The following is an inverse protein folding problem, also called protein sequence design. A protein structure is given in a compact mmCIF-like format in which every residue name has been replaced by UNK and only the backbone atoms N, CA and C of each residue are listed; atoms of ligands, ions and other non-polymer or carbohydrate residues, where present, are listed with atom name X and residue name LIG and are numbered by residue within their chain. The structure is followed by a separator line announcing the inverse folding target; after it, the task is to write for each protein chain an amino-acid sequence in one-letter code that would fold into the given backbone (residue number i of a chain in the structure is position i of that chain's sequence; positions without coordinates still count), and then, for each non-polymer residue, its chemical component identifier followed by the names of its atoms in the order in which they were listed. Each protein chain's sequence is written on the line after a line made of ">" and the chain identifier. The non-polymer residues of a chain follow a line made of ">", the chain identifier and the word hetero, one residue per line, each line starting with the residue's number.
data_IF_266573026179
#
_entry.id   IF_266573026179
#
_cell.length_a   1.000
_cell.length_b   1.000
_cell.length_c   1.000
_cell.angle_alpha   90.00
_cell.angle_beta   90.00
_cell.angle_gamma   90.00
#
_symmetry.space_group_name_H-M   'P 1'
#
loop_
_entity.id
_entity.type
_entity.pdbx_description
1 polymer ?
#
# COMPACT_ATOMS: atom_id res chain seq x y z
N UNK A 1 32.20 -14.91 66.89
CA UNK A 1 32.06 -13.59 65.85
C UNK A 1 31.44 -13.71 64.93
N UNK A 2 30.32 -13.04 64.80
CA UNK A 2 29.85 -13.15 63.68
C UNK A 2 30.03 -12.24 62.31
N UNK A 3 30.78 -13.03 61.32
CA UNK A 3 30.86 -12.44 59.90
C UNK A 3 29.08 -12.09 59.13
N UNK A 4 28.77 -10.85 58.94
CA UNK A 4 27.74 -10.20 57.92
C UNK A 4 28.43 -10.63 56.44
N UNK A 5 27.10 -11.56 56.41
CA UNK A 5 27.24 -11.82 54.80
C UNK A 5 26.28 -10.85 54.05
N UNK A 6 26.92 -9.75 53.15
CA UNK A 6 26.54 -8.88 52.52
C UNK A 6 26.08 -9.77 50.85
N UNK A 7 24.51 -9.55 50.83
CA UNK A 7 23.83 -9.78 49.73
C UNK A 7 24.25 -8.50 49.06
N UNK A 8 24.03 -8.59 47.58
CA UNK A 8 24.08 -7.84 46.38
C UNK A 8 22.51 -8.43 46.44
N UNK A 9 21.17 -7.23 46.18
CA UNK A 9 20.36 -7.08 45.91
C UNK A 9 19.94 -6.81 44.32
N UNK A 10 19.86 -8.06 43.95
CA UNK A 10 19.53 -8.03 42.37
C UNK A 10 18.10 -7.68 41.94
N UNK A 11 17.73 -6.45 41.97
CA UNK A 11 16.08 -5.74 41.24
C UNK A 11 16.16 -6.39 40.21
N UNK A 12 14.89 -7.51 39.76
CA UNK A 12 14.66 -7.74 38.36
C UNK A 12 14.57 -6.89 37.75
N UNK A 13 15.55 -7.21 36.42
CA UNK A 13 15.33 -6.38 35.25
C UNK A 13 14.02 -6.67 34.21
N UNK A 14 13.44 -6.14 34.13
CA UNK A 14 12.33 -5.78 33.25
C UNK A 14 13.03 -6.25 32.11
N UNK A 15 13.04 -7.62 31.40
CA UNK A 15 13.22 -7.70 29.97
C UNK A 15 11.46 -6.93 29.26
N UNK A 16 12.08 -6.09 28.93
CA UNK A 16 11.33 -5.56 27.83
C UNK A 16 11.00 -6.24 26.69
N UNK A 17 10.55 -7.50 26.52
CA UNK A 17 10.03 -8.30 25.29
C UNK A 17 9.77 -7.29 24.15
N UNK A 18 10.14 -6.25 23.20
CA UNK A 18 9.78 -6.16 21.97
C UNK A 18 9.36 -7.10 21.46
N UNK A 19 8.19 -7.55 21.36
CA UNK A 19 7.62 -8.37 20.74
C UNK A 19 7.09 -7.48 19.36
N UNK A 20 7.55 -7.40 18.30
CA UNK A 20 7.20 -7.39 17.11
C UNK A 20 6.60 -7.91 16.77
N UNK A 21 5.17 -7.69 16.88
CA UNK A 21 4.41 -8.02 16.06
C UNK A 21 4.30 -7.81 14.79
N UNK A 22 4.71 -8.80 13.87
CA UNK A 22 4.29 -8.33 12.21
C UNK A 22 2.97 -8.98 12.67
N UNK A 23 2.00 -7.83 12.77
CA UNK A 23 0.68 -7.82 12.20
C UNK A 23 0.92 -8.33 10.38
N UNK A 24 0.60 -9.71 10.56
CA UNK A 24 0.06 -10.37 8.99
C UNK A 24 -1.07 -9.10 8.48
N UNK A 25 -0.85 -8.26 7.68
CA UNK A 25 -1.62 -7.17 7.25
C UNK A 25 -2.62 -8.41 6.33
N UNK A 26 -4.02 -7.76 6.95
CA UNK A 26 -5.07 -8.61 5.92
C UNK A 26 -5.17 -8.17 4.53
N UNK A 27 -5.49 -9.20 3.77
CA UNK A 27 -5.69 -8.38 2.51
C UNK A 27 -7.24 -7.57 2.52
N UNK A 28 -6.68 -6.49 1.37
CA UNK A 28 -7.50 -5.27 1.54
C UNK A 28 -8.32 -4.99 -0.27
N UNK A 29 -9.25 -5.99 0.32
CA UNK A 29 -10.27 -5.63 -1.07
C UNK A 29 -10.43 -4.13 -1.51
N UNK A 30 -10.66 -3.86 -2.45
CA UNK A 30 -11.44 -2.93 -2.99
C UNK A 30 -12.83 -2.25 -2.71
N UNK A 31 -12.92 -1.53 -1.70
CA UNK A 31 -14.09 -1.45 -1.34
C UNK A 31 -14.85 0.22 -1.81
N UNK A 32 -14.90 1.36 -1.08
CA UNK A 32 -15.32 1.98 -1.04
C UNK A 32 -14.45 3.02 -1.89
N UNK A 33 -12.91 3.36 -1.53
CA UNK A 33 -11.97 3.95 -2.29
C UNK A 33 -11.79 3.03 -3.16
N UNK A 34 -11.62 3.96 -3.86
CA UNK A 34 -11.28 3.52 -5.56
C UNK A 34 -10.09 4.14 -6.34
N UNK A 35 -9.56 4.87 -5.70
CA UNK A 35 -8.49 6.06 -6.07
C UNK A 35 -8.17 6.89 -4.87
N UNK A 36 -6.85 6.79 -4.47
CA UNK A 36 -5.89 6.00 -5.13
C UNK A 36 -5.73 4.70 -4.42
N UNK A 37 -5.03 3.67 -4.97
CA UNK A 37 -5.13 2.40 -4.53
C UNK A 37 -3.64 1.89 -4.30
N UNK A 38 -3.56 0.97 -3.89
CA UNK A 38 -1.61 0.53 -3.19
C UNK A 38 -1.00 0.44 -4.45
N UNK A 39 -2.20 0.26 -5.45
CA UNK A 39 -1.42 -0.72 -6.72
C UNK A 39 -0.88 0.59 -7.56
N UNK A 40 -1.64 1.89 -7.55
CA UNK A 40 -1.80 3.23 -8.09
C UNK A 40 -1.54 4.36 -7.31
N UNK A 41 -0.65 4.45 -6.21
CA UNK A 41 -0.70 5.45 -5.53
C UNK A 41 -0.52 6.88 -5.66
N UNK A 42 -0.64 7.72 -4.76
CA UNK A 42 -0.27 9.56 -5.56
C UNK A 42 0.78 9.74 -4.49
N UNK A 43 1.58 10.57 -5.38
CA UNK A 43 3.01 10.85 -5.24
C UNK A 43 2.79 12.66 -4.91
N UNK A 44 2.56 13.46 -3.50
CA UNK A 44 2.22 14.54 -3.71
C UNK A 44 3.15 15.73 -2.52
N UNK A 45 3.60 16.85 -2.67
CA UNK A 45 4.30 18.04 -1.81
C UNK A 45 3.32 18.45 -0.79
N UNK A 46 3.68 19.14 0.43
CA UNK A 46 3.01 19.65 0.77
C UNK A 46 2.06 20.89 0.85
N UNK A 47 0.85 21.49 0.80
CA UNK A 47 0.07 22.28 -0.47
C UNK A 47 -0.32 21.77 -1.05
N UNK A 48 -0.11 20.52 -1.83
CA UNK A 48 -1.06 20.33 -2.90
C UNK A 48 -2.14 19.13 -2.86
N UNK A 49 -2.46 19.16 -3.93
CA UNK A 49 -4.39 18.79 -4.12
C UNK A 49 -4.16 17.60 -4.86
N UNK A 50 -4.42 16.38 -4.11
CA UNK A 50 -4.98 14.99 -5.26
C UNK A 50 -6.48 15.54 -5.04
N UNK A 51 -6.77 13.51 -5.83
CA UNK A 51 -8.33 13.46 -5.79
C UNK A 51 -8.20 12.08 -4.99
N UNK A 52 -9.51 12.00 -4.47
CA UNK A 52 -9.87 10.49 -3.98
C UNK A 52 -11.21 10.19 -4.98
N UNK A 53 -11.16 9.00 -5.16
CA UNK A 53 -12.73 8.57 -6.18
C UNK A 53 -13.24 7.33 -5.12
N UNK A 54 -14.78 8.00 -4.89
CA UNK A 54 -15.29 6.62 -3.63
C UNK A 54 -16.05 6.07 -4.48
N UNK A 55 -17.06 5.18 -4.78
CA UNK A 55 -17.93 3.85 -5.07
C UNK A 55 -18.98 4.23 -3.62
N UNK A 56 -19.76 4.96 -3.88
CA UNK A 56 -20.57 5.62 -2.72
C UNK A 56 -22.22 5.79 -3.44
N UNK A 57 -23.25 5.48 -2.95
CA UNK A 57 -24.50 6.34 -3.36
C UNK A 57 -24.78 8.20 -3.00
N UNK A 58 -25.70 8.51 -4.18
CA UNK A 58 -25.73 10.07 -4.15
C UNK A 58 -26.18 10.28 -2.70
N UNK A 59 -27.00 9.25 -1.57
CA UNK A 59 -27.11 10.48 -0.59
C UNK A 59 -26.23 10.54 0.75
N UNK A 60 -24.86 9.37 0.47
CA UNK A 60 -23.97 9.92 1.36
C UNK A 60 -23.03 11.55 1.48
N UNK A 61 -22.72 11.81 2.26
CA UNK A 61 -22.12 12.85 2.96
C UNK A 61 -21.24 13.15 3.93
N UNK A 62 -20.85 14.17 5.08
CA UNK A 62 -20.05 14.30 6.24
C UNK A 62 -19.06 13.54 5.56
N UNK A 63 -18.15 13.74 4.28
CA UNK A 63 -17.09 12.97 4.26
C UNK A 63 -15.71 13.25 5.12
N UNK A 64 -14.76 12.50 5.34
CA UNK A 64 -13.47 12.73 6.01
C UNK A 64 -12.40 11.84 5.62
N UNK A 65 -11.13 12.49 5.49
CA UNK A 65 -10.12 11.88 4.92
C UNK A 65 -8.95 12.19 6.10
N UNK A 66 -7.74 10.95 6.26
CA UNK A 66 -6.32 11.15 6.77
C UNK A 66 -5.92 10.43 6.67
N UNK A 67 -4.60 10.93 6.25
CA UNK A 67 -3.49 9.87 5.90
C UNK A 67 -2.97 9.64 7.71
N UNK A 68 -2.47 8.01 7.59
CA UNK A 68 -1.75 7.41 9.09
C UNK A 68 -0.99 6.55 8.24
N UNK A 69 0.26 6.63 9.26
CA UNK A 69 1.36 5.88 9.00
C UNK A 69 1.19 5.22 11.11
N UNK A 70 2.03 4.25 11.28
CA UNK A 70 1.89 4.16 12.43
C UNK A 70 2.33 5.26 13.79
N UNK A 71 3.09 5.92 13.25
CA UNK A 71 3.06 7.30 14.33
C UNK A 71 2.38 8.58 14.01
N UNK A 72 2.05 8.40 12.69
CA UNK A 72 1.50 9.76 12.36
C UNK A 72 -0.08 9.89 11.94
N UNK A 73 -0.77 10.65 12.35
CA UNK A 73 -2.21 10.92 11.56
C UNK A 73 -2.54 12.17 11.70
N UNK A 74 -2.57 12.43 9.88
CA UNK A 74 -3.02 13.83 9.77
C UNK A 74 -4.00 13.40 8.48
N UNK A 75 -5.70 14.91 9.26
CA UNK A 75 -6.27 15.08 8.67
C UNK A 75 -6.37 16.21 7.47
N UNK A 76 -6.89 15.67 6.49
CA UNK A 76 -7.28 15.99 5.09
C UNK A 76 -8.48 16.91 5.27
N UNK A 77 -8.07 18.46 4.71
CA UNK A 77 -9.28 18.83 4.42
C UNK A 77 -9.41 18.66 3.08
N UNK A 78 -10.77 18.90 2.93
CA UNK A 78 -11.51 18.31 1.70
C UNK A 78 -12.65 18.62 1.25
N UNK A 79 -12.84 18.43 -0.41
CA UNK A 79 -14.23 18.70 -0.83
C UNK A 79 -14.98 18.47 -1.74
N UNK A 80 -16.22 17.41 -1.78
CA UNK A 80 -16.83 16.61 -1.88
C UNK A 80 -17.62 16.90 -2.91
N UNK A 81 -17.83 16.20 -4.39
CA UNK A 81 -18.79 15.87 -5.43
C UNK A 81 -19.37 14.90 -5.62
N UNK A 82 -20.52 14.99 -5.82
CA UNK A 82 -21.08 13.42 -6.57
C UNK A 82 -21.08 13.62 -7.69
N UNK A 83 -20.64 12.87 -8.65
CA UNK A 83 -20.56 12.44 -10.28
C UNK A 83 -21.98 11.57 -10.58
N UNK A 84 -22.45 11.90 -11.19
CA UNK A 84 -23.90 11.16 -11.77
C UNK A 84 -23.67 10.00 -12.71
N UNK A 85 -22.99 10.62 -13.62
CA UNK A 85 -22.84 9.80 -14.79
C UNK A 85 -21.75 8.02 -14.19
N UNK A 86 -20.91 8.81 -13.66
CA UNK A 86 -20.22 7.62 -13.05
C UNK A 86 -20.73 6.77 -11.72
N UNK A 87 -21.78 7.62 -11.42
CA UNK A 87 -22.60 7.24 -9.88
C UNK A 87 -21.64 7.17 -8.50
N UNK A 88 -20.57 7.80 -8.44
CA UNK A 88 -19.42 8.29 -7.34
C UNK A 88 -18.84 9.20 -7.03
N UNK A 89 -18.58 9.58 -5.70
CA UNK A 89 -17.78 10.70 -5.36
C UNK A 89 -16.43 10.89 -5.49
N UNK A 90 -16.41 12.42 -5.91
CA UNK A 90 -14.86 12.76 -6.52
C UNK A 90 -14.59 13.85 -4.50
N UNK A 91 -13.67 13.22 -3.94
CA UNK A 91 -13.08 13.99 -3.13
C UNK A 91 -11.89 15.04 -3.76
N UNK A 92 -11.26 15.96 -3.79
CA UNK A 92 -10.40 17.17 -3.68
C UNK A 92 -9.83 16.97 -2.17
N UNK A 93 -8.57 16.71 -2.16
CA UNK A 93 -8.11 16.48 -0.15
C UNK A 93 -6.86 17.45 -0.74
N UNK A 94 -6.53 18.23 0.29
CA UNK A 94 -5.73 18.82 0.05
C UNK A 94 -4.24 18.67 1.40
N UNK A 95 -3.08 18.62 1.01
CA UNK A 95 -1.90 18.18 2.37
C UNK A 95 -1.66 19.23 2.68
N UNK A 96 -2.03 19.01 4.29
CA UNK A 96 -1.29 20.07 5.37
C UNK A 96 0.35 20.62 4.79
N UNK A 97 0.59 21.71 5.14
CA UNK A 97 2.04 21.74 5.12
C UNK A 97 3.19 21.36 5.97
N UNK A 98 2.48 21.08 7.40
CA UNK A 98 3.31 20.10 8.25
C UNK A 98 3.34 19.28 8.07
N UNK A 99 2.40 18.23 6.73
CA UNK A 99 2.64 16.87 6.59
C UNK A 99 4.40 16.19 6.50
N UNK A 100 4.41 15.06 7.57
CA UNK A 100 5.75 14.30 7.57
C UNK A 100 5.92 13.68 5.84
N UNK A 101 7.09 13.79 5.54
CA UNK A 101 7.57 12.98 4.38
C UNK A 101 7.40 11.66 4.46
N UNK A 102 6.31 10.97 4.26
CA UNK A 102 6.52 9.47 4.54
C UNK A 102 5.64 8.85 3.36
N UNK A 103 5.63 7.40 3.37
CA UNK A 103 4.59 6.97 2.43
C UNK A 103 3.37 6.31 3.52
N UNK A 104 2.09 6.99 3.35
CA UNK A 104 0.49 6.94 4.18
C UNK A 104 -0.23 5.90 3.66
N UNK A 105 -0.92 5.19 4.62
CA UNK A 105 -2.15 4.56 4.13
C UNK A 105 -3.09 5.96 4.05
N UNK A 106 -4.35 6.09 3.43
CA UNK A 106 -5.43 6.46 3.06
C UNK A 106 -6.86 6.35 3.88
N UNK A 107 -7.18 6.77 4.98
CA UNK A 107 -8.20 6.60 5.65
C UNK A 107 -9.41 7.43 5.29
N UNK A 108 -10.22 7.34 5.10
CA UNK A 108 -11.75 7.85 4.99
C UNK A 108 -13.17 7.15 5.15
N UNK A 109 -14.26 8.28 6.04
CA UNK A 109 -15.15 8.06 6.61
C UNK A 109 -15.96 9.10 5.79
N UNK A 110 -17.39 8.66 6.25
CA UNK A 110 -18.49 9.22 5.50
C UNK A 110 -19.83 9.04 6.44
N UNK A 111 -20.82 9.16 6.22
CA UNK A 111 -22.24 8.99 6.68
C UNK A 111 -22.56 7.64 6.47
N UNK A 112 -23.73 7.25 7.15
CA UNK A 112 -24.37 5.80 7.01
C UNK A 112 -23.08 4.86 7.35
N UNK A 113 -21.74 4.99 8.25
CA UNK A 113 -20.85 4.01 8.91
C UNK A 113 -20.11 3.90 7.85
N UNK A 114 -20.17 4.18 6.71
CA UNK A 114 -18.53 4.14 5.87
C UNK A 114 -17.28 4.22 6.20
N UNK A 115 -16.49 3.16 6.00
CA UNK A 115 -15.19 3.68 6.87
C UNK A 115 -14.16 2.28 5.85
N UNK A 116 -13.42 3.45 5.18
CA UNK A 116 -12.31 2.59 4.21
C UNK A 116 -10.86 2.70 4.63
N UNK A 117 -9.95 1.73 4.13
CA UNK A 117 -9.07 2.22 4.50
C UNK A 117 -7.97 1.75 3.41
N UNK A 118 -6.96 2.49 2.26
CA UNK A 118 -5.76 1.91 1.70
C UNK A 118 -4.91 1.98 1.98
N UNK A 119 -4.27 1.02 2.30
CA UNK A 119 -2.60 0.67 2.51
C UNK A 119 -1.92 1.31 1.18
N UNK A 120 -0.79 1.95 1.82
CA UNK A 120 0.13 2.95 0.92
C UNK A 120 -0.24 3.84 -0.46
N UNK A 121 -1.23 4.41 -0.28
CA UNK A 121 -1.99 5.17 -1.37
C UNK A 121 -1.39 6.49 -1.56
N UNK A 122 -0.82 7.12 -0.74
CA UNK A 122 -0.49 8.30 -0.54
C UNK A 122 1.46 8.65 0.00
N UNK A 123 2.25 8.93 -1.10
CA UNK A 123 3.45 9.14 -0.56
C UNK A 123 3.55 10.77 -0.78
N UNK A 124 4.13 11.14 0.27
CA UNK A 124 4.41 12.54 0.93
C UNK A 124 5.84 12.90 0.48
N UNK A 125 6.05 13.95 -0.29
CA UNK A 125 7.75 14.18 -0.53
C UNK A 125 8.14 15.68 -0.56
N UNK A 126 9.39 15.73 0.10
CA UNK A 126 9.56 17.58 0.31
C UNK A 126 9.27 17.91 -0.99
N UNK A 127 9.71 17.36 -2.25
CA UNK A 127 9.60 18.25 -3.97
C UNK A 127 9.78 17.00 -4.89
N UNK A 128 9.93 17.29 -5.80
CA UNK A 128 9.73 16.41 -7.01
C UNK A 128 11.37 16.43 -7.74
N UNK A 129 12.11 15.50 -7.76
CA UNK A 129 13.28 15.56 -8.08
C UNK A 129 13.00 15.46 -9.47
N UNK A 130 14.39 16.53 -10.19
CA UNK A 130 14.21 16.63 -11.27
C UNK A 130 15.43 15.32 -11.66
N UNK A 131 16.42 14.65 -11.05
CA UNK A 131 16.64 13.30 -11.29
C UNK A 131 16.82 12.19 -10.42
N UNK A 132 16.24 11.40 -10.67
CA UNK A 132 15.64 9.98 -9.64
C UNK A 132 16.17 9.01 -10.64
N UNK A 133 15.81 7.92 -10.31
CA UNK A 133 16.24 6.54 -10.50
C UNK A 133 14.67 5.68 -9.81
N UNK A 134 13.58 4.70 -10.59
CA UNK A 134 13.09 4.11 -10.35
C UNK A 134 13.73 2.47 -9.92
N UNK A 135 13.16 1.63 -9.72
CA UNK A 135 13.43 0.40 -9.76
C UNK A 135 12.30 -0.36 -11.13
N UNK A 136 12.45 -0.91 -11.60
CA UNK A 136 11.44 -1.67 -13.12
C UNK A 136 11.09 -3.26 -12.12
N UNK A 137 10.24 -3.66 -11.78
CA UNK A 137 10.09 -5.11 -11.14
C UNK A 137 9.09 -5.85 -11.77
N UNK A 138 9.48 -6.44 -12.99
CA UNK A 138 8.92 -7.52 -14.19
C UNK A 138 8.37 -8.39 -13.46
N UNK A 139 7.62 -9.82 -13.70
CA UNK A 139 7.67 -10.94 -13.23
C UNK A 139 7.51 -11.48 -11.86
N UNK A 140 7.05 -11.20 -10.99
CA UNK A 140 7.32 -11.85 -9.50
C UNK A 140 6.88 -12.99 -9.44
N UNK A 141 5.40 -13.30 -10.22
CA UNK A 141 4.84 -14.43 -9.97
C UNK A 141 5.11 -15.21 -8.78
N UNK A 142 4.17 -14.30 -7.97
CA UNK A 142 4.08 -14.35 -6.29
C UNK A 142 2.51 -15.94 -5.82
N UNK A 143 2.93 -16.69 -4.80
CA UNK A 143 4.32 -17.51 -5.30
C UNK A 143 4.19 -18.15 -6.79
N UNK A 144 5.79 -18.33 -7.35
CA UNK A 144 5.76 -19.57 -8.49
C UNK A 144 5.26 -20.99 -8.25
N UNK A 145 4.08 -21.67 -8.84
CA UNK A 145 4.09 -22.76 -8.65
C UNK A 145 4.93 -23.65 -9.49
N UNK A 146 5.80 -24.25 -9.23
CA UNK A 146 5.97 -25.52 -10.40
C UNK A 146 4.83 -25.86 -11.69
N UNK A 147 4.66 -25.16 -12.36
CA UNK A 147 3.88 -25.61 -13.42
C UNK A 147 4.85 -26.31 -14.14
N UNK A 148 4.01 -27.52 -14.21
CA UNK A 148 5.20 -28.62 -15.34
C UNK A 148 6.71 -29.05 -15.32
N UNK A 149 7.16 -29.08 -13.57
CA UNK A 149 8.12 -29.97 -13.28
C UNK A 149 9.43 -29.46 -14.33
N UNK A 150 9.24 -28.79 -15.05
CA UNK A 150 10.49 -28.30 -15.80
C UNK A 150 11.71 -26.99 -14.79
N UNK A 151 10.80 -26.69 -13.84
CA UNK A 151 11.50 -25.40 -13.59
C UNK A 151 11.51 -25.53 -11.93
N UNK A 152 13.11 -25.99 -11.26
CA UNK A 152 13.29 -26.08 -10.07
C UNK A 152 13.18 -24.70 -9.41
N UNK A 153 12.12 -24.06 -9.85
CA UNK A 153 11.50 -22.75 -9.22
C UNK A 153 11.21 -22.59 -8.04
N UNK A 154 12.16 -22.43 -6.94
CA UNK A 154 12.19 -22.06 -5.74
C UNK A 154 10.53 -20.77 -5.14
N UNK A 155 9.95 -21.11 -4.40
CA UNK A 155 9.07 -20.07 -4.18
C UNK A 155 9.63 -18.71 -4.34
N UNK A 156 9.27 -17.73 -4.88
CA UNK A 156 9.39 -16.29 -4.95
C UNK A 156 10.00 -15.33 -4.14
N UNK A 157 8.74 -16.05 -3.27
CA UNK A 157 8.17 -15.11 -2.05
C UNK A 157 9.88 -14.92 -1.23
N UNK A 158 10.81 -15.70 -0.77
CA UNK A 158 11.95 -15.32 -0.14
C UNK A 158 12.52 -13.93 -1.22
N UNK A 159 12.64 -14.33 -2.32
CA UNK A 159 13.36 -13.17 -2.86
C UNK A 159 12.75 -12.12 -2.77
N UNK A 160 11.46 -11.67 -2.80
CA UNK A 160 10.77 -10.81 -3.04
C UNK A 160 11.17 -9.99 -1.62
N UNK A 161 10.99 -10.93 -0.50
CA UNK A 161 11.52 -10.09 0.59
C UNK A 161 12.83 -9.91 0.80
N UNK A 162 13.74 -10.50 0.06
CA UNK A 162 15.03 -10.12 -0.15
C UNK A 162 14.85 -8.51 -0.75
N UNK A 163 14.60 -8.45 -2.23
CA UNK A 163 14.03 -7.41 -2.64
C UNK A 163 13.56 -6.03 -1.59
N UNK A 164 12.70 -6.33 -1.30
CA UNK A 164 11.68 -5.37 -0.34
C UNK A 164 13.04 -4.49 0.55
N UNK A 165 13.82 -5.55 1.35
CA UNK A 165 15.15 -4.65 2.02
C UNK A 165 15.65 -4.06 1.26
N UNK A 166 16.34 -4.62 0.03
CA UNK A 166 17.33 -3.93 -0.75
C UNK A 166 16.61 -2.20 -0.94
N UNK A 167 15.06 -2.54 -1.34
CA UNK A 167 14.79 -0.84 -1.78
C UNK A 167 14.45 -0.27 -0.78
N UNK A 168 14.34 -0.52 0.19
CA UNK A 168 14.67 0.23 1.81
C UNK A 168 15.86 1.18 1.91
N UNK A 169 17.30 0.32 0.94
CA UNK A 169 18.34 0.69 1.24
C UNK A 169 18.64 1.44 0.63
N UNK A 170 18.15 1.48 -1.08
CA UNK A 170 18.04 1.79 -2.54
C UNK A 170 17.34 3.54 -2.23
N UNK A 171 15.91 3.32 -1.28
CA UNK A 171 15.28 4.50 -1.61
C UNK A 171 14.23 5.06 -3.21
N UNK A 172 14.01 4.17 -3.82
CA UNK A 172 13.85 4.53 -5.21
C UNK A 172 12.49 5.78 -5.14
N UNK A 173 12.25 6.37 -6.19
CA UNK A 173 11.39 7.53 -5.98
C UNK A 173 9.98 6.14 -5.84
N UNK A 174 9.81 5.48 -6.72
CA UNK A 174 9.02 4.71 -7.38
C UNK A 174 9.15 3.38 -7.29
N UNK A 175 8.96 2.14 -7.52
CA UNK A 175 8.95 1.16 -8.54
C UNK A 175 7.80 0.69 -9.14
N UNK A 176 8.21 0.12 -10.32
CA UNK A 176 7.40 -0.03 -11.12
C UNK A 176 7.09 -1.44 -11.81
N UNK A 177 6.09 -2.21 -11.40
CA UNK A 177 5.91 -3.68 -11.47
C UNK A 177 4.48 -3.93 -12.64
N UNK A 178 5.62 -4.44 -13.81
CA UNK A 178 4.74 -4.56 -15.03
C UNK A 178 4.11 -5.76 -15.56
N UNK A 179 3.26 -6.61 -14.97
CA UNK A 179 2.70 -7.73 -14.59
C UNK A 179 2.94 -8.93 -14.44
N UNK A 180 2.73 -9.79 -14.18
CA UNK A 180 2.79 -11.61 -13.98
C UNK A 180 3.11 -11.21 -12.29
N UNK A 181 2.16 -10.67 -11.59
CA UNK A 181 2.59 -9.87 -10.09
C UNK A 181 2.41 -12.12 -9.59
N UNK A 182 1.35 -12.06 -9.97
CA UNK A 182 1.00 -13.23 -9.06
C UNK A 182 0.93 -14.55 -10.45
N UNK A 183 1.20 -15.98 -10.00
CA UNK A 183 1.63 -16.84 -11.30
C UNK A 183 0.39 -17.40 -11.53
N UNK A 184 -0.73 -17.33 -11.19
CA UNK A 184 -1.88 -17.67 -11.19
C UNK A 184 -3.31 -17.29 -11.09
N UNK A 185 -3.57 -16.58 -11.84
CA UNK A 185 -5.12 -15.23 -11.83
C UNK A 185 -6.43 -15.84 -11.07
N UNK A 186 -6.34 -17.22 -11.44
CA UNK A 186 -7.10 -17.81 -10.62
C UNK A 186 -7.68 -17.68 -9.46
N UNK A 187 -6.30 -17.99 -8.72
CA UNK A 187 -6.09 -18.70 -7.27
C UNK A 187 -5.98 -17.38 -6.64
N UNK A 188 -7.30 -17.28 -6.15
CA UNK A 188 -7.63 -15.35 -4.94
C UNK A 188 -6.44 -15.57 -3.66
N UNK A 189 -5.87 -16.88 -3.39
CA UNK A 189 -4.47 -16.49 -2.38
C UNK A 189 -3.42 -16.14 -2.67
N UNK A 190 -3.12 -15.82 -4.14
CA UNK A 190 -2.13 -15.54 -4.81
C UNK A 190 -2.46 -13.90 -4.73
N UNK A 191 -3.16 -13.81 -5.05
CA UNK A 191 -4.01 -11.60 -4.48
C UNK A 191 -3.75 -11.21 -3.36
N UNK A 192 -3.87 -12.05 -2.02
CA UNK A 192 -4.27 -11.70 -0.83
C UNK A 192 -2.87 -11.62 -0.26
N UNK A 193 -1.59 -13.08 -0.87
CA UNK A 193 -0.21 -12.79 -0.33
C UNK A 193 0.16 -11.78 -1.07
N UNK A 194 0.20 -11.45 -2.45
CA UNK A 194 1.04 -10.52 -3.06
C UNK A 194 0.91 -9.18 -2.68
N UNK A 195 -0.58 -9.16 -1.78
CA UNK A 195 -1.06 -7.46 -1.40
C UNK A 195 -0.43 -7.46 0.13
N UNK A 196 -0.39 -8.84 0.80
CA UNK A 196 0.49 -8.45 1.94
C UNK A 196 2.00 -8.48 1.85
N UNK A 197 2.62 -8.66 0.90
CA UNK A 197 4.04 -8.71 0.55
C UNK A 197 4.13 -6.94 -0.05
N UNK A 198 3.51 -7.23 -0.59
CA UNK A 198 3.18 -5.35 -1.12
C UNK A 198 3.49 -4.56 -0.05
N UNK A 199 2.49 -4.62 1.00
CA UNK A 199 1.94 -3.91 2.34
C UNK A 199 4.13 -3.63 3.33
N UNK A 200 4.70 -4.63 2.74
CA UNK A 200 6.17 -4.39 3.44
C UNK A 200 7.18 -3.46 2.54
N UNK A 201 6.57 -2.69 1.85
CA UNK A 201 7.11 -1.94 0.81
C UNK A 201 7.70 -0.54 1.34
N UNK A 202 8.65 -0.12 1.86
CA UNK A 202 8.14 1.72 2.26
C UNK A 202 8.49 2.62 1.09
N UNK A 203 8.53 1.83 0.32
CA UNK A 203 8.21 2.70 -1.06
C UNK A 203 7.00 2.77 -2.38
N UNK A 204 6.70 3.65 -2.69
CA UNK A 204 5.17 3.45 -3.71
C UNK A 204 5.37 2.66 -5.04
N UNK A 205 4.54 1.84 -5.29
CA UNK A 205 4.25 0.83 -6.37
C UNK A 205 3.41 1.03 -7.30
N UNK A 206 3.62 1.41 -8.70
CA UNK A 206 2.96 1.45 -9.54
C UNK A 206 2.95 -0.43 -10.34
N UNK A 207 1.68 -0.71 -10.07
CA UNK A 207 1.23 -2.24 -10.84
C UNK A 207 0.56 -1.58 -12.12
N UNK A 208 0.53 -3.07 -13.17
CA UNK A 208 0.09 -3.30 -14.25
C UNK A 208 -0.40 -4.76 -14.17
N UNK A 209 -1.41 -4.94 -14.52
CA UNK A 209 -1.52 -6.46 -14.86
C UNK A 209 -0.44 -6.99 -16.04
N UNK A 210 -0.14 -8.37 -15.93
CA UNK A 210 0.38 -9.58 -16.97
C UNK A 210 -1.01 -10.31 -17.19
N UNK A 211 -0.58 -11.27 -18.36
CA UNK A 211 -0.78 -12.33 -18.37
C UNK A 211 -1.36 -13.67 -17.74
N UNK A 212 -0.22 -14.35 -16.86
CA UNK A 212 -0.55 -14.59 -15.29
C UNK A 212 -1.29 -14.32 -14.62
N UNK A 213 -1.59 -12.90 -14.03
CA UNK A 213 -2.64 -12.48 -13.31
C UNK A 213 -4.50 -12.50 -13.91
N UNK A 214 -4.32 -12.12 -15.33
CA UNK A 214 -5.86 -12.16 -16.14
C UNK A 214 -5.69 -13.53 -16.60
N UNK A 215 -5.24 -14.41 -17.21
CA UNK A 215 -5.62 -15.60 -17.71
C UNK A 215 -6.75 -16.34 -16.59
N UNK A 216 -8.02 -16.80 -17.30
CA UNK A 216 -8.91 -17.87 -16.71
C UNK A 216 -9.84 -17.07 -15.44
N UNK A 217 -10.21 -16.10 -15.80
CA UNK A 217 -10.98 -14.97 -15.16
C UNK A 217 -10.18 -14.64 -13.74
N UNK A 218 -9.30 -14.70 -13.94
CA UNK A 218 -8.19 -13.71 -12.95
C UNK A 218 -8.20 -12.68 -12.96
N UNK A 219 -8.62 -12.01 -13.98
CA UNK A 219 -9.83 -10.04 -14.00
C UNK A 219 -10.43 -9.91 -12.68
N UNK A 220 -11.18 -11.33 -12.07
CA UNK A 220 -12.58 -10.59 -11.04
C UNK A 220 -11.12 -10.74 -10.02
N UNK A 221 -10.14 -11.51 -9.19
CA UNK A 221 -9.55 -11.37 -8.36
C UNK A 221 -8.27 -9.79 -8.94
N UNK A 222 -8.17 -9.50 -9.89
CA UNK A 222 -7.43 -8.42 -10.19
C UNK A 222 -8.25 -6.95 -9.69
N UNK A 223 -9.36 -7.20 -10.24
CA UNK A 223 -10.53 -5.81 -9.83
C UNK A 223 -11.09 -6.01 -8.18
N UNK A 224 -10.41 -7.29 -7.80
CA UNK A 224 -11.17 -7.08 -6.09
C UNK A 224 -10.33 -6.35 -5.35
N UNK A 225 -8.77 -6.37 -5.47
CA UNK A 225 -7.58 -6.41 -5.52
C UNK A 225 -6.52 -4.80 -5.62
N UNK A 226 -6.92 -4.88 -6.88
CA UNK A 226 -5.95 -3.83 -7.27
C UNK A 226 -6.99 -2.93 -8.01
N UNK A 227 -7.98 -3.22 -8.22
CA UNK A 227 -9.30 -2.30 -8.94
C UNK A 227 -9.48 -2.74 -10.28
N UNK A 228 -10.45 -2.11 -11.05
CA UNK A 228 -10.60 -2.39 -12.31
C UNK A 228 -10.19 -1.49 -13.35
N UNK A 229 -9.12 -0.65 -13.11
CA UNK A 229 -8.51 0.36 -14.09
C UNK A 229 -7.15 0.21 -14.33
N UNK A 230 -6.23 -0.81 -14.95
CA UNK A 230 -5.79 -1.40 -15.43
C UNK A 230 -5.02 -0.83 -16.64
N UNK A 231 -5.23 0.17 -17.06
CA UNK A 231 -4.17 1.24 -18.32
C UNK A 231 -4.63 2.23 -17.78
N UNK A 232 -3.32 2.98 -16.87
CA UNK A 232 -3.33 4.32 -16.65
C UNK A 232 -2.06 5.01 -16.85
N UNK A 233 -1.95 6.42 -16.86
CA UNK A 233 -1.00 7.01 -16.42
C UNK A 233 -0.82 8.16 -15.12
N UNK A 234 0.32 7.89 -14.75
CA UNK A 234 0.80 8.94 -13.64
C UNK A 234 1.37 9.81 -13.93
N UNK A 235 2.00 11.48 -13.22
CA UNK A 235 2.89 12.28 -13.51
C UNK A 235 3.22 12.25 -12.11
N UNK A 236 5.01 12.52 -12.55
CA UNK A 236 6.11 13.01 -11.14
C UNK A 236 6.70 14.30 -11.22
N UNK A 237 5.78 14.86 -10.57
CA UNK A 237 6.16 16.38 -10.88
C UNK A 237 5.81 16.91 -12.25
N UNK A 238 6.81 17.05 -13.49
CA UNK A 238 6.49 17.81 -14.32
C UNK A 238 6.83 16.79 -15.40
N UNK A 239 6.91 15.67 -15.25
CA UNK A 239 7.40 14.19 -15.93
C UNK A 239 6.27 13.26 -16.08
#
# INVERSE_FOLDING_TARGET
>A
MSTKIFKPIFSAATIILLTIVNALWAADPVTVVTYPLMNRPVIRTPGEDFTIRCNAGASISNWEAQLKTPYNTVSLPITSEYIAETQSWTLTATIPADTPFELYDLYVTASNGIQDEVHHAVRIIPEYKNEFYFIHLPDTHLPAVSWIGYYDDENTVPELRRLIKEFEIINPEFVLQTGDLVDNGQDEAQYQLAQELLADLAVPIYLTGGNHDLWYDGHQNWYKYFGRTMDYSFNYGAY
#
